data_IF_822993682515
#
_entry.id   IF_822993682515
#
_cell.length_a   1.000
_cell.length_b   1.000
_cell.length_c   1.000
_cell.angle_alpha   90.00
_cell.angle_beta   90.00
_cell.angle_gamma   90.00
#
_symmetry.space_group_name_H-M   'P 1'
#
loop_
_entity.id
_entity.type
_entity.pdbx_description
1 polymer ?
#
# COMPACT_ATOMS: atom_id res chain seq x y z
N UNK A 1 71.86 36.64 -43.62
CA UNK A 1 70.38 36.79 -42.92
C UNK A 1 69.51 35.83 -43.44
N UNK A 2 68.81 35.54 -41.70
CA UNK A 2 68.10 34.28 -41.83
C UNK A 2 66.49 34.20 -42.79
N UNK A 3 66.45 33.01 -43.57
CA UNK A 3 65.07 32.51 -43.76
C UNK A 3 64.79 31.03 -43.70
N UNK A 4 63.39 30.79 -43.53
CA UNK A 4 63.49 29.52 -42.36
C UNK A 4 62.81 28.49 -43.38
N UNK A 5 62.68 27.11 -43.15
CA UNK A 5 62.44 26.33 -43.27
C UNK A 5 60.71 26.26 -43.03
N UNK A 6 60.05 25.84 -43.44
CA UNK A 6 58.59 25.34 -43.32
C UNK A 6 57.94 24.03 -44.49
N UNK A 7 57.45 23.06 -44.19
CA UNK A 7 56.87 22.07 -44.82
C UNK A 7 55.46 22.07 -45.34
N UNK A 8 54.95 21.29 -46.37
CA UNK A 8 53.68 21.19 -46.84
C UNK A 8 53.11 20.25 -45.67
N UNK A 9 51.48 21.05 -45.55
CA UNK A 9 50.71 20.52 -45.19
C UNK A 9 50.45 19.05 -45.44
N UNK A 10 49.26 18.68 -45.12
CA UNK A 10 48.11 18.16 -44.91
C UNK A 10 48.26 16.69 -43.85
N UNK A 11 47.67 16.58 -42.67
CA UNK A 11 47.21 15.59 -41.90
C UNK A 11 45.86 15.96 -41.17
N UNK A 12 44.80 14.90 -41.66
CA UNK A 12 44.47 14.36 -41.17
C UNK A 12 43.37 14.52 -39.52
N UNK A 13 43.60 16.03 -39.55
CA UNK A 13 43.02 15.84 -37.89
C UNK A 13 41.40 16.86 -38.35
N UNK A 14 40.98 16.79 -39.34
CA UNK A 14 39.28 17.35 -38.82
C UNK A 14 37.68 16.61 -38.88
N UNK A 15 38.02 15.31 -38.77
CA UNK A 15 36.92 14.48 -38.02
C UNK A 15 36.65 13.81 -36.86
N UNK A 16 37.46 14.20 -35.53
CA UNK A 16 36.81 13.94 -34.34
C UNK A 16 36.69 14.47 -33.69
N UNK A 17 35.81 15.48 -33.89
CA UNK A 17 35.30 16.40 -32.56
C UNK A 17 34.00 16.68 -32.48
N UNK A 18 32.69 16.05 -33.01
CA UNK A 18 31.39 16.03 -33.02
C UNK A 18 30.31 15.61 -32.84
N UNK A 19 31.02 13.72 -32.55
CA UNK A 19 30.12 12.54 -32.20
C UNK A 19 30.06 12.64 -30.77
N UNK A 20 30.21 13.31 -29.74
CA UNK A 20 29.82 12.66 -28.57
C UNK A 20 29.21 13.30 -27.87
N UNK A 21 27.99 13.93 -27.56
CA UNK A 21 26.91 14.79 -27.38
C UNK A 21 25.46 14.39 -27.71
N UNK A 22 25.52 12.69 -27.33
CA UNK A 22 24.02 12.60 -28.15
C UNK A 22 23.72 11.48 -26.33
N UNK A 23 22.82 11.77 -26.31
CA UNK A 23 21.76 11.50 -25.47
C UNK A 23 21.66 9.73 -24.89
N UNK A 24 22.52 10.43 -23.67
CA UNK A 24 21.85 9.85 -22.40
C UNK A 24 20.59 10.56 -21.69
N UNK A 25 19.55 9.98 -22.62
CA UNK A 25 18.18 10.22 -22.36
C UNK A 25 17.56 9.35 -21.11
N UNK A 26 18.03 9.14 -20.27
CA UNK A 26 17.74 8.41 -19.06
C UNK A 26 15.98 8.31 -19.35
N UNK A 27 15.65 6.98 -19.51
CA UNK A 27 14.25 6.56 -19.52
C UNK A 27 14.12 6.75 -18.02
N UNK A 28 13.73 8.04 -17.65
CA UNK A 28 12.73 7.84 -16.11
C UNK A 28 11.59 7.33 -16.46
N UNK A 29 11.57 6.46 -16.05
CA UNK A 29 10.06 5.17 -16.39
C UNK A 29 9.40 6.14 -15.27
N UNK A 30 8.48 7.14 -15.95
CA UNK A 30 7.31 7.62 -14.73
C UNK A 30 6.77 6.39 -14.27
N UNK A 31 7.03 6.03 -13.04
CA UNK A 31 6.44 5.19 -12.05
C UNK A 31 5.11 5.90 -11.23
N UNK A 32 4.38 5.80 -12.10
CA UNK A 32 2.84 6.23 -11.72
C UNK A 32 2.68 6.10 -10.26
N UNK A 33 2.75 6.68 -9.08
CA UNK A 33 2.34 6.33 -7.79
C UNK A 33 1.42 6.00 -7.30
N UNK A 34 1.66 5.08 -6.71
CA UNK A 34 0.27 4.00 -6.53
C UNK A 34 -0.32 4.64 -5.54
N UNK A 35 -2.12 4.30 -6.03
CA UNK A 35 -3.26 5.04 -5.23
C UNK A 35 -3.90 4.39 -4.51
N UNK A 36 -4.49 4.20 -3.43
CA UNK A 36 -5.66 3.99 -2.85
C UNK A 36 -6.44 2.80 -3.68
N UNK A 37 -6.72 3.35 -5.08
CA UNK A 37 -7.85 2.80 -5.71
C UNK A 37 -7.13 1.30 -6.39
N UNK A 38 -5.93 1.56 -6.45
CA UNK A 38 -4.98 0.39 -7.52
C UNK A 38 -5.06 -0.89 -6.22
N UNK A 39 -4.83 -0.25 -4.55
CA UNK A 39 -4.98 -1.49 -3.84
C UNK A 39 -6.39 -2.56 -4.03
N UNK A 40 -7.37 -1.90 -4.66
CA UNK A 40 -8.67 -3.07 -4.51
C UNK A 40 -8.01 -4.36 -5.78
N UNK A 41 -7.99 -5.27 -4.50
CA UNK A 41 -7.44 -7.40 -5.48
C UNK A 41 -8.26 -7.97 -5.02
N UNK A 42 -7.99 -9.10 -5.71
CA UNK A 42 -8.65 -10.45 -5.49
C UNK A 42 -7.41 -10.99 -4.79
N UNK A 43 -7.52 -11.54 -3.52
CA UNK A 43 -6.08 -11.67 -2.86
C UNK A 43 -6.37 -13.65 -2.89
N UNK A 44 -7.25 -13.94 -3.39
CA UNK A 44 -7.55 -15.69 -3.54
C UNK A 44 -8.27 -15.86 -4.89
N UNK A 45 -8.18 -16.30 -6.08
CA UNK A 45 -8.48 -16.39 -7.21
C UNK A 45 -10.23 -16.51 -7.40
N UNK A 46 -10.74 -15.23 -7.78
CA UNK A 46 -12.41 -15.49 -7.60
C UNK A 46 -13.09 -15.79 -5.82
N UNK A 47 -12.45 -15.82 -5.32
CA UNK A 47 -13.19 -16.17 -3.82
C UNK A 47 -12.59 -15.42 -2.82
N UNK A 48 -11.63 -14.58 -2.83
CA UNK A 48 -11.33 -13.48 -1.51
C UNK A 48 -10.75 -12.53 -2.03
N UNK A 49 -10.79 -11.32 -1.43
CA UNK A 49 -10.10 -9.76 -1.76
C UNK A 49 -10.39 -8.97 -0.43
N UNK A 50 -10.12 -7.60 -1.62
CA UNK A 50 -9.71 -6.30 -0.31
C UNK A 50 -10.45 -5.22 -1.14
N UNK A 51 -11.52 -4.32 -0.73
CA UNK A 51 -11.68 -3.30 -1.33
C UNK A 51 -11.98 -2.39 -0.51
N UNK A 52 -12.44 -1.02 -0.36
CA UNK A 52 -12.82 -0.09 0.02
C UNK A 52 -11.72 0.47 0.69
N UNK A 53 -11.01 0.90 0.37
CA UNK A 53 -9.05 1.50 0.74
C UNK A 53 -9.32 2.49 0.62
N UNK A 54 -9.63 3.07 2.44
CA UNK A 54 -10.06 4.57 3.08
C UNK A 54 -8.13 4.71 3.49
N UNK A 55 -7.70 6.01 3.22
CA UNK A 55 -6.85 6.68 4.12
C UNK A 55 -7.41 7.17 5.16
N UNK A 56 -7.17 7.23 6.64
CA UNK A 56 -7.58 7.63 7.87
C UNK A 56 -6.82 8.64 8.50
N UNK A 57 -6.39 9.33 7.83
CA UNK A 57 -4.99 10.43 8.77
C UNK A 57 -4.22 9.91 9.56
N UNK A 58 -3.45 10.79 9.54
CA UNK A 58 -2.50 10.62 10.69
C UNK A 58 -1.52 9.38 10.70
N UNK A 59 -1.30 8.78 8.98
CA UNK A 59 -0.37 7.81 8.86
C UNK A 59 -0.86 5.73 9.27
N UNK A 60 -2.72 6.54 9.46
CA UNK A 60 -3.38 5.14 9.47
C UNK A 60 -4.06 4.77 8.23
N UNK A 61 -4.51 3.54 7.55
CA UNK A 61 -5.18 3.02 6.46
C UNK A 61 -6.27 1.87 6.89
N UNK A 62 -6.95 2.02 6.33
CA UNK A 62 -8.06 0.72 6.33
C UNK A 62 -8.58 0.12 5.16
N UNK A 63 -9.47 -1.33 5.05
CA UNK A 63 -9.57 -1.93 4.29
C UNK A 63 -10.90 -2.77 4.37
N UNK A 64 -11.47 -2.96 3.56
CA UNK A 64 -12.42 -4.26 3.88
C UNK A 64 -12.02 -5.64 3.31
N UNK A 65 -11.90 -6.37 3.82
CA UNK A 65 -11.60 -8.38 3.61
C UNK A 65 -13.20 -9.31 3.07
N UNK A 66 -13.01 -9.28 2.10
CA UNK A 66 -13.86 -10.04 1.74
C UNK A 66 -13.71 -11.56 1.14
N UNK A 67 -14.73 -13.13 1.47
CA UNK A 67 -14.95 -13.93 0.82
C UNK A 67 -15.85 -14.29 0.34
N UNK A 68 -16.00 -15.06 -0.65
CA UNK A 68 -17.00 -15.98 -1.12
C UNK A 68 -16.60 -16.97 -2.39
N UNK A 69 -16.66 -18.48 -1.39
CA UNK A 69 -17.11 -19.52 -2.07
C UNK A 69 -18.05 -20.78 -1.57
N UNK A 70 -17.66 -21.03 -0.61
CA UNK A 70 -18.89 -21.79 -0.31
C UNK A 70 -19.60 -21.27 1.15
N UNK A 71 -19.53 -19.99 1.74
CA UNK A 71 -19.58 -19.25 2.21
C UNK A 71 -19.41 -17.48 2.02
N UNK A 72 -19.71 -16.91 3.34
CA UNK A 72 -19.56 -15.72 3.14
C UNK A 72 -19.18 -15.16 4.67
N UNK A 73 -17.25 -14.05 4.26
CA UNK A 73 -17.13 -13.20 5.18
C UNK A 73 -17.12 -11.94 4.73
N UNK A 74 -17.29 -10.87 5.62
CA UNK A 74 -16.81 -9.47 5.77
C UNK A 74 -15.62 -9.25 6.92
N UNK A 75 -14.43 -8.51 6.66
CA UNK A 75 -13.72 -8.10 7.96
C UNK A 75 -12.96 -7.24 7.22
N UNK A 76 -12.49 -6.22 8.72
CA UNK A 76 -11.78 -4.91 8.25
C UNK A 76 -10.19 -5.07 8.62
N UNK A 77 -9.54 -4.42 8.28
CA UNK A 77 -8.68 -4.67 8.40
C UNK A 77 -7.87 -2.86 8.32
N UNK A 78 -7.48 -2.80 9.95
CA UNK A 78 -6.84 -1.38 9.93
C UNK A 78 -5.13 -1.41 10.25
N UNK A 79 -4.32 -0.56 9.75
CA UNK A 79 -2.73 -0.33 9.70
C UNK A 79 -2.69 0.72 10.02
N UNK A 80 -1.60 0.71 11.15
CA UNK A 80 -0.61 2.35 11.33
C UNK A 80 0.64 1.49 10.37
N UNK A 81 0.66 2.50 9.63
CA UNK A 81 1.74 2.71 8.62
C UNK A 81 3.02 2.48 8.82
N UNK A 82 3.43 3.43 10.08
CA UNK A 82 4.60 3.55 10.52
C UNK A 82 5.41 2.59 11.50
N UNK A 83 4.54 1.98 12.60
CA UNK A 83 5.06 0.44 13.71
C UNK A 83 4.47 -0.85 12.55
N UNK A 84 3.44 -0.69 11.14
CA UNK A 84 2.53 -1.93 10.74
C UNK A 84 1.77 -2.88 12.21
N UNK A 85 1.61 -2.16 13.39
CA UNK A 85 0.89 -2.66 13.98
C UNK A 85 -0.90 -2.36 13.59
N UNK A 86 -1.51 -3.60 13.68
CA UNK A 86 -2.83 -3.72 12.42
C UNK A 86 -3.79 -4.54 13.39
N UNK A 87 -4.72 -3.81 13.66
CA UNK A 87 -6.53 -4.16 13.92
C UNK A 87 -6.93 -5.38 12.50
N UNK A 88 -6.96 -6.59 12.93
CA UNK A 88 -8.14 -7.33 12.25
C UNK A 88 -9.47 -7.85 12.76
N UNK A 89 -10.65 -7.80 12.12
CA UNK A 89 -12.04 -8.96 12.71
C UNK A 89 -12.73 -8.86 11.84
N UNK A 90 -13.67 -9.98 11.97
CA UNK A 90 -14.66 -10.60 11.10
C UNK A 90 -16.33 -9.65 11.74
N UNK A 91 -16.59 -8.42 10.85
CA UNK A 91 -17.97 -8.32 11.00
C UNK A 91 -19.09 -9.19 10.11
N UNK A 92 -18.90 -9.80 9.45
CA UNK A 92 -19.91 -10.63 8.88
C UNK A 92 -20.01 -12.39 8.59
N UNK A 93 -20.31 -13.15 8.91
CA UNK A 93 -20.31 -14.24 8.10
C UNK A 93 -21.38 -15.34 8.14
N UNK A 94 -21.53 -15.79 6.44
CA UNK A 94 -22.32 -17.13 6.55
C UNK A 94 -22.12 -18.39 6.16
N UNK A 95 -22.75 -19.18 6.51
CA UNK A 95 -21.94 -21.05 6.07
C UNK A 95 -20.69 -20.92 5.84
N UNK A 96 -19.64 -20.51 6.80
CA UNK A 96 -18.13 -20.44 6.99
C UNK A 96 -18.04 -21.57 8.37
N UNK A 97 -18.39 -22.94 7.61
CA UNK A 97 -18.58 -23.85 8.63
C UNK A 97 -19.48 -24.11 9.78
N UNK A 98 -19.53 -24.58 10.72
CA UNK A 98 -20.60 -24.83 11.82
C UNK A 98 -20.68 -23.22 13.09
N UNK A 99 -20.04 -22.64 12.67
CA UNK A 99 -20.39 -21.09 13.14
C UNK A 99 -21.65 -21.06 12.82
N UNK A 100 -23.07 -20.00 14.11
CA UNK A 100 -24.22 -19.86 13.60
C UNK A 100 -23.78 -18.30 12.29
N UNK A 101 -24.56 -17.76 11.47
CA UNK A 101 -24.42 -17.08 10.34
C UNK A 101 -24.81 -15.74 11.83
N UNK A 102 -23.86 -14.72 11.18
CA UNK A 102 -24.12 -13.13 11.50
C UNK A 102 -23.63 -12.32 10.75
N UNK A 103 -24.46 -10.93 10.80
CA UNK A 103 -23.85 -9.88 10.09
C UNK A 103 -23.96 -8.52 11.48
N UNK A 104 -23.34 -8.23 11.17
CA UNK A 104 -22.91 -6.80 12.45
C UNK A 104 -22.33 -5.85 11.49
N UNK A 105 -22.30 -5.14 10.09
CA UNK A 105 -21.51 -4.82 9.73
C UNK A 105 -21.41 -3.30 9.12
N UNK A 106 -22.89 -3.25 9.93
CA UNK A 106 -23.32 -1.10 9.93
C UNK A 106 -22.72 -0.99 11.52
N UNK A 107 -22.94 -1.94 12.52
CA UNK A 107 -22.84 -1.88 13.76
C UNK A 107 -21.35 -1.40 13.98
N UNK A 108 -20.41 -2.38 13.11
CA UNK A 108 -18.74 -2.01 12.99
C UNK A 108 -18.37 -0.89 12.63
N UNK A 109 -19.02 -0.52 11.38
CA UNK A 109 -18.71 0.40 10.94
C UNK A 109 -19.10 1.88 12.01
N UNK A 110 -20.19 1.57 12.26
CA UNK A 110 -20.52 2.82 13.65
C UNK A 110 -19.22 3.11 14.51
N UNK A 111 -19.08 2.18 15.16
CA UNK A 111 -17.55 1.76 16.10
C UNK A 111 -16.79 2.93 15.41
N UNK A 112 -16.12 2.08 13.68
CA UNK A 112 -15.00 2.39 13.48
C UNK A 112 -15.50 3.89 13.34
N UNK A 113 -16.90 4.82 12.96
CA UNK A 113 -16.55 5.98 12.48
C UNK A 113 -16.36 6.47 13.88
N UNK A 114 -17.08 6.35 14.97
CA UNK A 114 -16.93 7.22 16.32
C UNK A 114 -15.34 7.11 16.43
N UNK A 115 -14.59 5.93 16.15
CA UNK A 115 -13.22 6.41 16.76
C UNK A 115 -12.59 7.57 15.60
N UNK A 116 -13.09 7.58 14.41
CA UNK A 116 -12.02 8.33 13.61
C UNK A 116 -12.57 9.90 13.34
N UNK A 117 -13.94 9.63 14.87
CA UNK A 117 -14.27 11.30 14.62
C UNK A 117 -14.05 11.73 16.06
N UNK A 118 -13.08 11.04 16.97
CA UNK A 118 -12.53 11.27 17.72
C UNK A 118 -11.03 11.86 18.07
N UNK A 119 -10.59 12.38 18.81
CA UNK A 119 -8.95 12.28 19.23
C UNK A 119 -8.32 10.75 19.43
N UNK A 120 -7.13 10.98 17.68
CA UNK A 120 -6.38 10.24 17.66
C UNK A 120 -5.62 9.27 18.81
N UNK A 121 -5.26 9.79 20.28
CA UNK A 121 -4.50 9.24 21.26
C UNK A 121 -5.54 8.52 21.75
N UNK A 122 -6.91 8.87 21.60
CA UNK A 122 -7.61 8.00 22.40
C UNK A 122 -8.35 6.65 21.30
N UNK A 123 -8.09 6.77 19.88
CA UNK A 123 -8.44 5.80 19.39
C UNK A 123 -7.23 5.00 18.79
N UNK A 124 -6.67 3.94 20.17
CA UNK A 124 -6.04 3.05 20.35
C UNK A 124 -6.40 1.77 19.76
N UNK A 125 -5.80 0.46 18.93
CA UNK A 125 -6.33 -0.53 18.50
C UNK A 125 -7.13 -1.04 19.75
N UNK A 126 -6.20 -1.54 20.53
CA UNK A 126 -7.04 -2.18 22.19
C UNK A 126 -8.53 -1.72 22.18
N UNK A 127 -8.53 -0.23 22.49
CA UNK A 127 -10.09 0.53 22.59
C UNK A 127 -10.69 0.02 21.26
N UNK A 128 -10.46 0.35 20.11
CA UNK A 128 -11.22 -0.12 19.37
C UNK A 128 -11.36 -1.90 19.42
N UNK A 129 -10.92 -2.19 19.73
CA UNK A 129 -11.20 -4.38 19.48
C UNK A 129 -11.97 -4.12 20.98
N UNK A 130 -11.60 -3.48 22.18
CA UNK A 130 -12.76 -3.82 23.23
C UNK A 130 -14.33 -3.30 22.45
N UNK A 131 -14.38 -2.03 22.04
CA UNK A 131 -15.59 -1.70 21.64
C UNK A 131 -16.17 -2.88 20.46
N UNK A 132 -15.88 -3.55 20.06
CA UNK A 132 -16.08 -4.48 19.54
C UNK A 132 -16.19 -6.07 19.81
N UNK A 133 -15.61 -5.86 21.07
CA UNK A 133 -15.69 -7.44 21.24
C UNK A 133 -17.04 -7.89 21.44
N UNK A 134 -18.39 -7.57 21.41
CA UNK A 134 -19.71 -8.06 21.54
C UNK A 134 -20.46 -8.10 19.49
N UNK A 135 -19.53 -7.29 19.03
CA UNK A 135 -20.20 -6.85 17.75
C UNK A 135 -19.76 -7.64 16.55
N UNK A 136 -18.51 -8.06 16.36
CA UNK A 136 -16.89 -8.60 15.68
C UNK A 136 -16.56 -10.08 16.11
N UNK A 137 -16.27 -11.09 15.46
CA UNK A 137 -15.66 -12.18 15.55
C UNK A 137 -14.02 -11.96 15.21
N UNK A 138 -13.23 -12.90 15.65
CA UNK A 138 -11.82 -13.06 15.39
C UNK A 138 -10.99 -11.88 15.71
N UNK A 139 -11.35 -11.17 16.24
CA UNK A 139 -10.58 -9.64 16.48
C UNK A 139 -9.04 -9.96 17.03
N UNK A 140 -8.46 -9.66 16.26
CA UNK A 140 -6.77 -9.54 16.51
C UNK A 140 -5.62 -8.50 15.95
N UNK A 141 -4.82 -8.13 17.50
CA UNK A 141 -3.94 -7.36 16.86
C UNK A 141 -2.68 -7.98 16.51
N UNK A 142 -2.17 -7.85 15.43
CA UNK A 142 -0.71 -8.12 14.82
C UNK A 142 -0.26 -6.91 14.53
N UNK A 143 1.41 -7.73 14.19
CA UNK A 143 2.73 -6.61 13.45
C UNK A 143 2.74 -7.31 12.36
N UNK A 144 2.44 -6.20 11.18
CA UNK A 144 3.39 -6.82 9.95
C UNK A 144 4.43 -6.84 9.49
N UNK A 145 5.01 -7.06 8.98
CA UNK A 145 6.53 -7.01 8.93
C UNK A 145 6.58 -6.62 7.35
N UNK A 146 5.69 -6.86 6.79
CA UNK A 146 5.57 -6.26 5.03
C UNK A 146 4.49 -5.21 4.71
N UNK A 147 5.36 -4.08 4.40
CA UNK A 147 4.18 -2.86 3.98
C UNK A 147 3.06 -3.57 2.87
N UNK A 148 1.44 -3.31 3.54
CA UNK A 148 0.38 -3.25 3.02
C UNK A 148 0.33 -1.87 1.88
N UNK A 149 -0.49 -2.68 0.59
CA UNK A 149 -0.48 -2.05 -0.32
C UNK A 149 -1.35 -0.69 -0.25
N UNK A 150 -2.11 -0.72 0.63
CA UNK A 150 -3.04 1.19 1.42
C UNK A 150 -1.87 2.19 2.04
N UNK A 151 -0.33 0.92 2.69
CA UNK A 151 0.27 2.38 3.28
C UNK A 151 0.54 2.75 1.87
N UNK A 152 1.66 1.79 1.03
CA UNK A 152 2.39 1.80 0.15
C UNK A 152 1.44 3.12 -0.62
N UNK A 153 0.52 3.35 -0.64
CA UNK A 153 -0.51 4.48 -1.60
C UNK A 153 -0.47 5.50 -0.59
N UNK A 154 -0.94 5.32 0.36
CA UNK A 154 -1.08 6.62 1.27
C UNK A 154 -0.08 7.30 2.10
N UNK A 155 1.11 6.66 2.46
CA UNK A 155 1.96 6.80 3.13
C UNK A 155 3.59 6.12 3.29
N UNK A 156 4.02 6.28 2.15
CA UNK A 156 5.44 5.61 1.33
C UNK A 156 6.44 5.80 2.18
N UNK A 157 6.68 6.79 2.62
CA UNK A 157 7.79 7.63 3.68
C UNK A 157 7.66 6.55 5.27
N UNK A 158 6.38 5.91 5.32
CA UNK A 158 6.13 5.59 6.75
C UNK A 158 6.68 4.08 6.40
N UNK A 159 7.09 3.50 5.98
CA UNK A 159 7.86 2.12 5.24
C UNK A 159 8.14 1.64 6.19
N UNK A 160 9.41 2.56 6.95
CA UNK A 160 10.39 2.32 7.63
C UNK A 160 10.84 1.27 7.32
N UNK A 161 11.59 -0.09 8.09
CA UNK A 161 12.33 -1.33 7.86
C UNK A 161 11.57 -2.16 7.42
N UNK A 162 9.89 -1.95 7.27
CA UNK A 162 8.91 -3.25 6.56
C UNK A 162 9.96 -3.01 5.48
N UNK A 163 9.41 -4.89 4.85
CA UNK A 163 9.59 -4.98 3.52
C UNK A 163 8.59 -4.12 2.55
N UNK A 164 9.42 -3.82 1.74
CA UNK A 164 8.51 -2.90 0.75
C UNK A 164 7.32 -3.63 0.01
N UNK A 165 6.19 -2.46 -0.32
CA UNK A 165 5.29 -3.47 -1.01
C UNK A 165 5.45 -3.55 -2.63
N UNK A 166 5.00 -4.81 -2.94
CA UNK A 166 5.03 -4.81 -4.56
C UNK A 166 4.14 -5.07 -5.00
N UNK A 167 3.16 -4.90 -6.64
CA UNK A 167 2.23 -4.68 -7.06
C UNK A 167 2.18 -5.91 -7.51
N UNK A 168 2.05 -7.09 -7.64
CA UNK A 168 2.36 -7.97 -8.20
C UNK A 168 1.67 -7.87 -9.32
N UNK A 169 2.79 -8.03 -10.45
CA UNK A 169 2.38 -8.11 -12.43
C UNK A 169 1.62 -8.90 -12.95
#
# INVERSE_FOLDING_TARGET
MQDFSRKILVSKEFYLKFFAVGLAMAMATQANALTLADCKRTTHPSHGGEIRHMDLGEGRVMWMDWWSQEGTAKGFSLVECASGETLRFRSAEENMGRRSAFDRTDDAIEVLDRHQAGSRIFATFERIANDLEFIARDIAITTETVETCACAAAYPALRGEKTEFMLAG
#
